data_IF_142507415402
#
_entry.id   IF_142507415402
#
_cell.length_a   1.000
_cell.length_b   1.000
_cell.length_c   1.000
_cell.angle_alpha   90.00
_cell.angle_beta   90.00
_cell.angle_gamma   90.00
#
_symmetry.space_group_name_H-M   'P 1'
#
loop_
_entity.id
_entity.type
_entity.pdbx_description
1 polymer ?
#
# COMPACT_ATOMS: atom_id res chain seq x y z
N UNK A 1 35.92 -20.86 -10.22
CA UNK A 1 34.63 -20.86 -10.43
C UNK A 1 33.67 -21.81 -11.48
N UNK A 2 32.39 -22.07 -11.42
CA UNK A 2 32.22 -22.96 -12.50
C UNK A 2 30.93 -22.26 -13.25
N UNK A 3 31.14 -22.00 -14.18
CA UNK A 3 30.40 -20.84 -15.15
C UNK A 3 29.21 -21.94 -15.38
N UNK A 4 28.23 -20.95 -15.03
CA UNK A 4 26.99 -21.55 -15.58
C UNK A 4 26.47 -21.07 -16.78
N UNK A 5 26.19 -21.93 -17.92
CA UNK A 5 25.68 -21.98 -19.02
C UNK A 5 24.36 -22.06 -19.25
N UNK A 6 23.55 -20.78 -19.10
CA UNK A 6 21.93 -20.38 -19.31
C UNK A 6 22.09 -20.42 -21.26
N UNK A 7 21.13 -21.31 -21.93
CA UNK A 7 20.31 -21.45 -22.96
C UNK A 7 19.57 -20.48 -23.51
N UNK A 8 19.88 -19.19 -23.98
CA UNK A 8 18.82 -17.85 -24.11
C UNK A 8 17.78 -18.47 -25.21
N UNK A 9 17.88 -19.66 -25.78
CA UNK A 9 16.89 -20.05 -26.75
C UNK A 9 15.44 -20.69 -26.00
N UNK A 10 15.59 -21.28 -24.95
CA UNK A 10 14.45 -21.40 -23.87
C UNK A 10 13.98 -20.16 -23.29
N UNK A 11 14.71 -18.93 -23.53
CA UNK A 11 14.27 -17.79 -22.87
C UNK A 11 13.99 -16.59 -23.63
N UNK A 12 13.09 -16.53 -24.48
CA UNK A 12 12.76 -15.64 -25.66
C UNK A 12 12.65 -14.18 -24.71
N UNK A 13 12.07 -14.00 -23.80
CA UNK A 13 12.09 -12.66 -23.41
C UNK A 13 13.83 -12.36 -22.83
N UNK A 14 14.02 -12.79 -22.44
CA UNK A 14 15.22 -12.15 -21.67
C UNK A 14 16.35 -11.91 -23.03
N UNK A 15 16.15 -12.68 -24.13
CA UNK A 15 16.76 -12.26 -25.20
C UNK A 15 16.32 -11.08 -26.17
N UNK A 16 15.37 -10.74 -25.90
CA UNK A 16 14.81 -9.28 -26.34
C UNK A 16 15.38 -8.25 -25.47
N UNK A 17 15.77 -8.78 -23.71
CA UNK A 17 16.67 -7.75 -22.93
C UNK A 17 17.93 -7.34 -23.31
N UNK A 18 18.40 -8.11 -23.98
CA UNK A 18 19.92 -7.65 -24.36
C UNK A 18 20.09 -6.48 -25.30
N UNK A 19 19.15 -5.85 -25.85
CA UNK A 19 19.23 -5.10 -26.67
C UNK A 19 19.13 -3.72 -25.87
N UNK A 20 18.63 -3.63 -24.57
CA UNK A 20 18.62 -2.60 -23.52
C UNK A 20 19.80 -2.05 -22.84
N UNK A 21 19.56 -0.63 -22.86
CA UNK A 21 20.97 -0.10 -22.50
C UNK A 21 21.55 -0.61 -20.90
N UNK A 22 20.37 -0.98 -20.18
CA UNK A 22 20.69 -1.16 -18.78
C UNK A 22 20.58 -2.79 -18.38
N UNK A 23 21.15 -3.30 -19.56
CA UNK A 23 20.19 -5.22 -19.55
C UNK A 23 20.91 -5.47 -18.26
N UNK A 24 21.99 -5.46 -17.89
CA UNK A 24 22.61 -6.09 -16.35
C UNK A 24 22.21 -5.56 -15.46
N UNK A 25 21.29 -4.60 -15.12
CA UNK A 25 21.01 -4.41 -14.08
C UNK A 25 19.43 -5.05 -13.82
N UNK A 26 18.82 -5.11 -14.95
CA UNK A 26 17.66 -6.05 -15.05
C UNK A 26 18.04 -7.31 -14.29
N UNK A 27 18.88 -8.05 -15.59
CA UNK A 27 19.41 -9.44 -15.12
C UNK A 27 19.64 -9.80 -14.02
N UNK A 28 20.29 -8.37 -12.67
CA UNK A 28 20.63 -8.75 -11.87
C UNK A 28 19.58 -8.91 -10.63
N UNK A 29 18.67 -7.95 -11.44
CA UNK A 29 17.45 -7.65 -10.54
C UNK A 29 16.17 -9.38 -10.72
N UNK A 30 16.12 -9.53 -11.78
CA UNK A 30 15.41 -10.84 -12.01
C UNK A 30 16.08 -11.90 -11.36
N UNK A 31 17.49 -12.13 -11.11
CA UNK A 31 17.88 -13.23 -10.39
C UNK A 31 17.88 -12.92 -8.84
N UNK A 32 18.30 -11.61 -8.56
CA UNK A 32 17.88 -11.37 -6.94
C UNK A 32 16.16 -11.56 -6.77
N UNK A 33 15.26 -11.41 -7.17
CA UNK A 33 14.20 -11.60 -7.20
C UNK A 33 13.96 -12.99 -7.43
N UNK A 34 14.15 -14.10 -8.12
CA UNK A 34 13.77 -15.28 -8.52
C UNK A 34 15.09 -16.08 -7.22
N UNK A 35 16.39 -15.89 -6.84
CA UNK A 35 16.78 -16.16 -5.75
C UNK A 35 16.06 -15.94 -4.26
N UNK A 36 15.70 -15.11 -3.89
CA UNK A 36 14.76 -14.63 -2.90
C UNK A 36 13.26 -15.14 -2.70
N UNK A 37 12.60 -15.48 -3.95
CA UNK A 37 11.51 -16.10 -3.97
C UNK A 37 11.78 -17.23 -3.73
N UNK A 38 13.04 -17.90 -4.68
CA UNK A 38 12.77 -19.49 -4.56
C UNK A 38 13.67 -19.91 -3.10
N UNK A 39 14.53 -19.06 -2.47
CA UNK A 39 14.66 -19.59 -1.08
C UNK A 39 14.04 -19.05 0.18
N UNK A 40 13.40 -18.14 0.24
CA UNK A 40 12.20 -17.49 0.77
C UNK A 40 11.14 -18.13 0.82
N UNK A 41 11.00 -19.58 -0.05
CA UNK A 41 9.61 -20.46 -0.18
C UNK A 41 10.22 -21.74 0.33
N UNK A 42 11.42 -21.97 0.78
CA UNK A 42 12.04 -22.76 1.58
C UNK A 42 12.29 -22.62 3.17
N UNK A 43 12.45 -21.22 3.88
CA UNK A 43 12.66 -21.15 4.96
C UNK A 43 11.33 -20.19 5.65
N UNK A 44 10.20 -20.82 5.63
CA UNK A 44 9.30 -20.98 6.36
C UNK A 44 9.73 -21.23 7.85
N UNK A 45 10.59 -20.40 8.83
CA UNK A 45 10.36 -20.02 10.13
C UNK A 45 10.35 -18.76 11.11
N UNK A 46 11.15 -18.21 10.00
CA UNK A 46 12.06 -17.29 10.65
C UNK A 46 12.30 -15.43 10.33
N UNK A 47 11.76 -14.32 11.17
CA UNK A 47 11.87 -12.92 10.70
C UNK A 47 10.74 -12.42 9.33
N UNK A 48 9.83 -12.58 10.27
CA UNK A 48 8.33 -11.35 9.60
C UNK A 48 8.60 -10.20 9.69
N UNK A 49 9.56 -9.49 10.47
CA UNK A 49 9.61 -7.97 11.11
C UNK A 49 10.99 -7.12 10.06
N UNK A 50 11.93 -7.97 9.51
CA UNK A 50 12.63 -7.11 8.51
C UNK A 50 12.15 -6.46 7.24
N UNK A 51 11.42 -7.69 6.65
CA UNK A 51 10.73 -7.63 5.52
C UNK A 51 9.80 -6.25 5.21
N UNK A 52 9.01 -6.11 6.33
CA UNK A 52 7.95 -5.30 6.36
C UNK A 52 8.93 -3.78 6.13
N UNK A 53 9.94 -3.22 6.50
CA UNK A 53 10.82 -2.17 6.78
C UNK A 53 11.38 -2.11 5.49
N UNK A 54 11.46 -3.05 4.73
CA UNK A 54 12.37 -2.92 3.39
C UNK A 54 11.64 -2.84 2.46
N UNK A 55 10.25 -3.02 2.56
CA UNK A 55 9.34 -2.94 1.18
C UNK A 55 8.75 -1.98 1.57
N UNK A 56 8.58 -1.73 2.98
CA UNK A 56 7.84 -0.15 3.11
C UNK A 56 9.19 0.93 2.94
N UNK A 57 10.37 0.92 2.74
CA UNK A 57 11.30 1.73 2.52
C UNK A 57 10.93 1.54 0.82
N UNK A 58 11.28 0.52 0.10
CA UNK A 58 11.42 0.57 -1.27
C UNK A 58 10.13 0.99 -1.96
N UNK A 59 9.08 0.82 -1.05
CA UNK A 59 7.61 1.63 -1.90
C UNK A 59 7.77 2.87 -1.22
N UNK A 60 8.38 3.25 -0.07
CA UNK A 60 8.19 4.73 0.51
C UNK A 60 9.32 6.03 -0.54
N UNK A 61 10.86 4.83 -1.06
CA UNK A 61 11.13 5.46 -2.34
C UNK A 61 11.39 5.25 -3.63
N UNK A 62 10.15 4.45 -3.81
CA UNK A 62 9.19 4.55 -5.15
C UNK A 62 8.23 5.43 -5.48
N UNK A 63 7.66 5.86 -4.09
CA UNK A 63 6.34 6.49 -3.94
C UNK A 63 7.10 7.87 -3.65
N UNK A 64 8.10 8.17 -2.96
CA UNK A 64 8.54 9.11 -3.14
C UNK A 64 8.70 10.01 -3.94
N UNK A 65 9.58 10.10 -5.13
CA UNK A 65 9.48 10.18 -6.49
C UNK A 65 7.96 10.40 -7.09
N UNK A 66 7.25 9.61 -7.02
CA UNK A 66 5.98 9.94 -7.13
C UNK A 66 5.33 11.02 -6.65
N UNK A 67 4.99 10.75 -5.32
CA UNK A 67 4.63 11.98 -4.51
C UNK A 67 5.36 13.40 -4.47
N UNK A 68 6.47 13.56 -4.62
CA UNK A 68 7.24 14.82 -5.28
C UNK A 68 6.93 14.99 -6.42
N UNK A 69 6.74 13.91 -7.78
CA UNK A 69 6.44 14.63 -8.83
C UNK A 69 5.15 14.78 -9.16
N UNK A 70 4.16 14.47 -7.91
CA UNK A 70 2.47 14.27 -7.45
C UNK A 70 3.00 15.97 -6.96
N UNK A 71 3.38 15.95 -5.99
CA UNK A 71 3.07 17.26 -5.01
C UNK A 71 4.08 18.28 -5.78
N UNK A 72 4.37 18.16 -6.82
CA UNK A 72 5.13 19.39 -7.50
C UNK A 72 4.34 19.71 -8.31
N UNK A 73 3.40 18.65 -9.04
CA UNK A 73 2.08 19.10 -9.80
C UNK A 73 1.18 19.58 -9.03
N UNK A 74 1.01 19.29 -7.51
CA UNK A 74 0.10 20.35 -6.87
C UNK A 74 0.63 21.38 -6.18
N UNK A 75 2.20 21.77 -5.87
CA UNK A 75 2.36 22.41 -5.03
C UNK A 75 3.65 23.80 -5.26
N UNK A 76 3.64 23.56 -7.22
CA UNK A 76 4.78 24.52 -7.77
C UNK A 76 3.66 25.89 -7.71
N UNK A 77 4.58 27.16 -6.65
CA UNK A 77 3.79 28.13 -6.52
C UNK A 77 4.68 29.48 -7.21
N UNK A 78 4.76 28.78 -8.89
CA UNK A 78 5.51 29.60 -9.59
C UNK A 78 5.03 29.34 -11.33
N UNK A 79 4.45 29.93 -11.84
CA UNK A 79 3.83 29.73 -13.15
C UNK A 79 4.63 29.34 -14.25
N UNK A 80 5.96 29.88 -13.79
CA UNK A 80 6.59 29.44 -15.44
C UNK A 80 6.99 28.09 -15.15
N UNK A 81 7.55 27.44 -14.11
CA UNK A 81 8.02 25.70 -13.95
C UNK A 81 6.70 24.72 -14.06
N UNK A 82 5.27 25.55 -14.01
CA UNK A 82 4.16 24.87 -13.84
C UNK A 82 4.22 24.68 -15.92
N UNK A 83 4.50 26.09 -16.83
CA UNK A 83 4.10 26.00 -18.18
C UNK A 83 4.65 25.10 -18.26
N UNK A 84 5.90 24.79 -18.25
CA UNK A 84 7.40 23.68 -18.75
C UNK A 84 7.25 22.09 -18.75
N UNK A 85 6.54 21.83 -17.38
CA UNK A 85 5.94 20.48 -17.28
C UNK A 85 4.49 20.35 -18.09
N UNK A 86 3.81 21.47 -17.98
CA UNK A 86 2.37 21.13 -18.89
C UNK A 86 2.77 20.81 -20.42
N UNK A 87 3.51 21.82 -20.78
CA UNK A 87 4.25 21.70 -22.26
C UNK A 87 4.75 20.31 -22.48
N UNK A 88 5.83 20.10 -21.04
CA UNK A 88 6.31 18.67 -22.08
C UNK A 88 5.64 17.35 -22.00
N UNK A 89 4.12 17.81 -21.14
CA UNK A 89 3.25 16.82 -21.11
C UNK A 89 2.53 16.69 -22.57
N UNK A 90 2.39 17.76 -22.83
CA UNK A 90 1.61 17.89 -24.27
C UNK A 90 2.56 17.54 -25.60
N UNK A 91 3.87 18.07 -25.18
CA UNK A 91 4.99 17.46 -26.31
C UNK A 91 5.21 15.91 -26.05
N UNK A 92 5.39 15.42 -25.17
CA UNK A 92 4.96 13.60 -25.19
C UNK A 92 4.19 12.53 -25.41
N UNK A 93 2.54 13.78 -25.61
CA UNK A 93 1.43 13.41 -25.97
C UNK A 93 1.66 13.68 -27.82
N UNK A 94 2.08 14.18 -27.62
CA UNK A 94 2.08 14.86 -29.50
C UNK A 94 3.29 13.44 -30.13
N UNK A 95 4.17 13.63 -30.02
CA UNK A 95 5.71 12.57 -30.19
C UNK A 95 4.90 11.40 -29.94
N UNK A 96 4.59 10.93 -28.73
CA UNK A 96 4.10 9.48 -28.89
C UNK A 96 3.12 8.85 -29.46
N UNK A 97 2.22 9.98 -29.86
CA UNK A 97 0.92 9.37 -30.92
C UNK A 97 1.20 9.40 -32.37
N UNK A 98 2.14 10.20 -32.61
CA UNK A 98 2.49 11.10 -34.00
C UNK A 98 3.62 11.03 -33.78
N UNK A 99 4.68 10.18 -34.17
CA UNK A 99 6.13 9.70 -34.08
C UNK A 99 6.55 10.42 -35.68
N UNK A 100 5.73 10.68 -37.14
CA UNK A 100 6.30 11.19 -37.70
C UNK A 100 6.11 13.04 -37.99
N UNK A 101 5.42 13.11 -37.08
CA UNK A 101 4.83 14.75 -36.58
C UNK A 101 6.07 15.28 -36.12
N UNK A 102 6.44 16.76 -36.57
CA UNK A 102 7.58 17.49 -35.80
C UNK A 102 6.99 18.70 -34.40
N UNK A 103 7.31 18.58 -33.62
CA UNK A 103 6.72 19.60 -32.32
C UNK A 103 7.57 20.44 -32.13
N UNK A 104 7.75 21.79 -32.50
CA UNK A 104 8.87 22.57 -32.50
C UNK A 104 8.17 23.69 -31.17
N UNK A 105 8.98 23.17 -29.54
CA UNK A 105 8.77 24.39 -28.94
C UNK A 105 9.33 25.53 -29.25
N UNK A 106 8.00 26.59 -28.72
CA UNK A 106 8.67 27.77 -29.09
C UNK A 106 8.42 29.00 -27.92
N UNK A 107 8.62 28.42 -26.96
CA UNK A 107 9.04 28.85 -25.54
C UNK A 107 9.74 30.73 -25.80
N UNK A 108 8.54 31.57 -24.97
CA UNK A 108 9.47 32.60 -24.58
C UNK A 108 9.79 33.72 -26.20
N UNK A 109 9.33 32.87 -27.04
CA UNK A 109 9.34 34.09 -28.28
C UNK A 109 8.35 34.80 -28.51
N UNK A 110 7.98 36.21 -28.83
CA UNK A 110 6.76 36.81 -28.74
C UNK A 110 6.24 36.84 -30.24
N UNK A 111 4.69 35.94 -30.31
CA UNK A 111 3.76 35.93 -30.96
C UNK A 111 3.75 34.59 -31.62
N UNK A 112 4.91 33.61 -30.95
CA UNK A 112 5.18 32.23 -31.40
C UNK A 112 3.80 30.97 -31.01
N UNK A 113 3.16 31.50 -30.11
CA UNK A 113 2.35 30.58 -28.94
C UNK A 113 3.72 29.86 -28.17
N UNK A 114 2.91 28.47 -27.75
CA UNK A 114 3.70 27.51 -26.58
C UNK A 114 4.74 26.54 -27.85
N UNK A 115 4.17 26.35 -29.14
CA UNK A 115 4.36 25.32 -29.98
C UNK A 115 4.04 25.36 -31.14
N UNK A 116 4.72 24.85 -32.18
CA UNK A 116 4.64 24.71 -33.89
C UNK A 116 4.39 23.60 -34.37
N UNK A 117 3.05 22.58 -34.61
CA UNK A 117 2.75 21.35 -34.83
C UNK A 117 2.90 21.05 -36.44
N UNK A 118 4.24 20.77 -36.56
CA UNK A 118 4.51 20.21 -38.60
C UNK A 118 4.07 19.07 -38.67
N UNK A 119 2.74 18.68 -39.95
CA UNK A 119 2.64 17.28 -40.28
C UNK A 119 3.77 16.85 -41.19
N UNK A 120 3.35 15.38 -41.86
CA UNK A 120 4.28 14.78 -42.69
C UNK A 120 3.21 15.36 -44.25
N UNK A 121 1.98 15.83 -43.89
CA UNK A 121 1.01 16.00 -45.16
C UNK A 121 1.37 17.84 -45.62
N UNK A 122 2.54 18.54 -44.73
CA UNK A 122 2.05 19.93 -44.77
C UNK A 122 1.28 20.54 -44.13
N UNK A 123 0.46 19.91 -42.80
CA UNK A 123 0.07 21.13 -42.36
C UNK A 123 0.91 22.10 -41.17
N UNK A 124 0.35 23.01 -40.96
CA UNK A 124 1.26 24.02 -40.39
C UNK A 124 0.37 24.38 -39.44
N UNK A 125 0.66 24.18 -37.90
CA UNK A 125 -0.53 24.57 -36.94
C UNK A 125 0.20 25.24 -35.35
N UNK A 126 -0.07 26.41 -34.73
CA UNK A 126 0.11 26.93 -33.62
C UNK A 126 -0.69 26.03 -32.64
N UNK A 127 0.50 25.64 -31.67
CA UNK A 127 -0.29 24.98 -30.74
C UNK A 127 -0.17 26.16 -29.14
N UNK A 128 -1.20 26.62 -28.34
CA UNK A 128 -1.02 27.33 -27.30
C UNK A 128 -1.81 26.09 -26.35
N UNK A 129 -0.89 26.67 -25.23
CA UNK A 129 -1.19 25.69 -23.70
C UNK A 129 -1.08 26.48 -22.58
N UNK A 130 -2.63 26.55 -21.78
CA UNK A 130 -2.84 26.87 -20.95
C UNK A 130 -3.04 26.00 -19.00
N UNK A 131 -2.59 26.39 -18.71
CA UNK A 131 -2.57 25.31 -17.46
C UNK A 131 -2.80 26.34 -15.74
N UNK A 132 -4.57 26.63 -16.04
CA UNK A 132 -4.95 27.81 -15.27
C UNK A 132 -6.05 26.58 -14.39
N UNK A 133 -5.94 27.12 -13.00
CA UNK A 133 -6.88 26.17 -12.28
C UNK A 133 -8.48 27.24 -12.21
N UNK A 134 -8.65 28.16 -12.87
CA UNK A 134 -10.40 28.85 -13.01
C UNK A 134 -10.14 28.53 -14.92
N UNK A 135 -11.19 28.93 -15.61
CA UNK A 135 -11.72 29.22 -16.76
C UNK A 135 -10.57 29.59 -17.47
N UNK A 136 -10.15 29.74 -18.74
CA UNK A 136 -9.22 30.76 -18.96
C UNK A 136 -10.50 31.70 -20.02
N UNK A 137 -9.63 32.67 -19.64
CA UNK A 137 -10.37 33.98 -20.30
C UNK A 137 -10.17 34.06 -21.59
N UNK A 138 -11.72 34.78 -22.28
CA UNK A 138 -11.44 35.01 -23.74
C UNK A 138 -10.44 36.13 -24.40
N UNK A 139 -10.16 36.94 -23.65
CA UNK A 139 -8.80 37.63 -24.20
C UNK A 139 -7.47 36.64 -24.42
N UNK A 140 -7.20 35.51 -23.73
CA UNK A 140 -6.49 34.78 -24.20
C UNK A 140 -6.86 33.94 -25.73
N UNK A 141 -7.61 33.58 -25.95
CA UNK A 141 -8.21 33.07 -27.14
C UNK A 141 -7.93 33.99 -28.33
N UNK A 142 -8.22 35.79 -28.30
CA UNK A 142 -8.34 36.41 -28.94
C UNK A 142 -6.65 36.97 -29.05
N UNK A 143 -5.43 36.69 -28.40
CA UNK A 143 -4.24 36.61 -28.35
C UNK A 143 -3.85 36.08 -28.81
N UNK A 144 -4.38 34.45 -28.88
CA UNK A 144 -3.79 33.46 -29.99
C UNK A 144 -4.81 33.68 -30.98
N UNK A 145 -5.59 34.00 -31.57
CA UNK A 145 -5.94 34.49 -33.21
C UNK A 145 -5.52 35.35 -33.61
N UNK A 146 -5.33 36.53 -32.53
CA UNK A 146 -3.86 37.16 -33.20
C UNK A 146 -2.90 36.29 -33.94
N UNK A 147 -2.07 36.03 -32.88
CA UNK A 147 -1.06 35.71 -33.41
C UNK A 147 -0.87 34.55 -34.63
N UNK A 148 -2.11 33.77 -34.70
CA UNK A 148 -2.27 33.02 -35.89
C UNK A 148 -2.47 34.04 -37.28
N UNK A 149 -2.99 35.17 -37.25
CA UNK A 149 -3.18 35.74 -38.17
C UNK A 149 -1.86 36.91 -38.25
N UNK A 150 -0.85 36.94 -37.24
CA UNK A 150 0.40 37.69 -37.68
C UNK A 150 1.65 37.04 -37.70
N UNK A 151 1.46 35.26 -37.96
CA UNK A 151 1.98 34.20 -38.44
C UNK A 151 1.91 34.05 -39.35
N UNK A 152 0.93 34.41 -39.92
CA UNK A 152 -0.40 33.77 -41.67
C UNK A 152 0.13 32.05 -41.48
N UNK A 153 -0.69 31.31 -40.37
CA UNK A 153 -1.04 30.15 -39.94
C UNK A 153 -1.98 29.98 -39.90
N UNK A 154 -2.64 29.05 -40.35
CA UNK A 154 -4.50 29.34 -40.40
C UNK A 154 -4.88 27.88 -40.14
N UNK A 155 -4.34 27.50 -38.82
CA UNK A 155 -4.92 26.19 -37.82
C UNK A 155 -3.67 26.20 -36.43
N UNK A 156 -4.95 26.40 -35.89
CA UNK A 156 -4.53 26.28 -34.43
C UNK A 156 -5.32 25.21 -33.64
N UNK A 157 -4.54 25.22 -32.23
CA UNK A 157 -4.65 23.88 -31.39
C UNK A 157 -4.61 24.72 -30.14
N UNK A 158 -5.66 25.10 -29.28
CA UNK A 158 -5.91 26.02 -27.74
C UNK A 158 -6.15 24.91 -27.03
N UNK A 159 -5.21 24.37 -26.22
CA UNK A 159 -5.41 23.38 -25.49
C UNK A 159 -5.31 24.25 -23.76
N UNK A 160 -6.57 23.32 -22.66
CA UNK A 160 -6.49 24.22 -21.19
C UNK A 160 -5.93 22.88 -20.69
N UNK A 161 -5.06 22.49 -19.95
CA UNK A 161 -4.47 21.17 -19.28
C UNK A 161 -6.09 20.56 -17.94
N UNK A 162 -6.10 22.03 -17.67
CA UNK A 162 -7.31 21.53 -16.21
C UNK A 162 -8.29 22.31 -16.15
N UNK A 163 -8.30 23.52 -16.49
CA UNK A 163 -10.01 24.49 -16.53
C UNK A 163 -10.98 24.12 -17.96
N UNK A 164 -12.18 25.02 -18.08
CA UNK A 164 -12.83 24.79 -19.33
C UNK A 164 -11.78 26.49 -20.06
N UNK A 165 -12.60 26.38 -21.04
CA UNK A 165 -11.95 27.56 -22.11
C UNK A 165 -13.42 28.71 -21.98
N UNK A 166 -13.59 29.91 -21.66
CA UNK A 166 -14.15 30.90 -21.72
C UNK A 166 -15.12 30.72 -23.44
N UNK A 167 -16.49 30.85 -23.53
CA UNK A 167 -17.49 30.49 -24.33
C UNK A 167 -17.23 29.01 -25.47
N UNK A 168 -15.78 28.58 -24.74
CA UNK A 168 -15.74 26.78 -25.91
C UNK A 168 -16.47 26.02 -24.84
N UNK A 169 -16.83 24.48 -25.54
CA UNK A 169 -17.24 23.53 -25.24
C UNK A 169 -15.61 22.77 -24.79
N UNK A 170 -15.87 21.73 -24.18
CA UNK A 170 -15.04 20.85 -23.32
C UNK A 170 -13.61 19.92 -24.79
N UNK A 171 -14.55 20.53 -25.96
CA UNK A 171 -14.25 19.68 -27.32
C UNK A 171 -14.56 20.73 -27.89
N UNK A 172 -14.11 21.95 -28.86
CA UNK A 172 -14.77 22.57 -30.20
C UNK A 172 -13.81 22.37 -31.30
N UNK A 173 -14.36 22.75 -32.40
CA UNK A 173 -14.00 23.50 -33.15
C UNK A 173 -15.02 24.38 -34.16
N UNK A 174 -13.79 25.94 -34.34
CA UNK A 174 -14.23 26.91 -34.33
C UNK A 174 -13.41 27.02 -35.97
N UNK A 175 -14.27 27.98 -36.77
CA UNK A 175 -14.25 28.35 -37.90
C UNK A 175 -14.22 30.04 -38.17
N UNK A 176 -13.15 30.67 -38.32
CA UNK A 176 -13.35 32.17 -38.92
C UNK A 176 -12.69 32.86 -39.60
N UNK A 177 -12.90 34.14 -40.21
CA UNK A 177 -12.07 34.69 -41.19
C UNK A 177 -12.02 36.66 -40.96
N UNK A 178 -10.76 36.39 -41.35
CA UNK A 178 -9.69 37.64 -41.48
C UNK A 178 -9.24 37.88 -42.35
N UNK A 179 -9.27 39.47 -43.10
CA UNK A 179 -8.70 39.58 -43.96
C UNK A 179 -8.54 38.71 -45.28
N UNK A 180 -10.30 37.86 -46.06
CA UNK A 180 -10.07 36.84 -46.56
C UNK A 180 -9.31 35.90 -46.31
N UNK A 181 -9.16 35.55 -45.22
CA UNK A 181 -8.02 34.55 -45.10
C UNK A 181 -8.79 33.68 -44.04
N UNK A 182 -9.18 32.02 -44.27
CA UNK A 182 -9.89 31.49 -43.20
C UNK A 182 -9.14 30.25 -42.54
N UNK A 183 -9.48 30.73 -41.00
CA UNK A 183 -9.03 30.28 -40.02
C UNK A 183 -9.44 28.76 -39.42
N UNK A 184 -9.41 27.69 -38.72
CA UNK A 184 -9.24 26.75 -38.59
C UNK A 184 -8.79 26.59 -37.26
N UNK A 185 -9.76 26.59 -36.16
CA UNK A 185 -9.09 26.32 -34.02
C UNK A 185 -9.91 24.91 -33.60
N UNK A 186 -9.41 24.14 -33.49
CA UNK A 186 -9.72 23.36 -32.52
C UNK A 186 -9.57 23.71 -30.72
N UNK A 187 -10.27 24.00 -29.97
CA UNK A 187 -10.42 24.25 -28.43
C UNK A 187 -10.48 22.12 -27.97
N UNK A 188 -9.44 22.79 -26.71
CA UNK A 188 -9.54 21.24 -26.23
C UNK A 188 -9.70 21.85 -24.70
N UNK A 189 -10.57 21.39 -23.73
CA UNK A 189 -9.81 21.51 -22.38
C UNK A 189 -10.45 20.49 -21.42
N UNK A 190 -9.87 20.18 -20.42
CA UNK A 190 -9.86 19.47 -19.35
C UNK A 190 -8.73 18.10 -20.04
N UNK A 191 -7.57 18.83 -20.37
CA UNK A 191 -6.48 17.55 -21.03
C UNK A 191 -6.31 16.76 -20.33
N UNK A 192 -5.72 17.36 -19.01
CA UNK A 192 -5.03 16.19 -17.69
C UNK A 192 -6.04 14.64 -17.81
N UNK A 193 -7.34 15.04 -17.49
CA UNK A 193 -8.42 13.48 -17.49
C UNK A 193 -8.64 12.92 -18.72
N UNK A 194 -8.33 13.51 -19.71
CA UNK A 194 -9.38 13.50 -21.12
C UNK A 194 -7.82 13.58 -22.31
N UNK A 195 -6.76 13.03 -22.28
CA UNK A 195 -5.63 13.39 -23.23
C UNK A 195 -6.09 13.04 -24.43
N UNK A 196 -7.07 11.90 -24.74
CA UNK A 196 -7.79 11.23 -26.20
C UNK A 196 -8.09 12.74 -26.75
N UNK A 197 -8.43 13.52 -26.47
CA UNK A 197 -8.87 14.80 -26.91
C UNK A 197 -8.10 15.80 -27.72
N UNK A 198 -6.45 15.66 -27.31
CA UNK A 198 -5.75 16.47 -28.06
C UNK A 198 -5.01 15.56 -29.40
N UNK A 199 -5.12 14.08 -29.09
CA UNK A 199 -4.98 13.23 -30.40
C UNK A 199 -6.14 13.48 -31.37
N UNK A 200 -7.48 13.53 -30.98
CA UNK A 200 -8.84 13.82 -31.75
C UNK A 200 -8.32 14.97 -32.23
N UNK A 201 -7.89 16.20 -31.67
CA UNK A 201 -7.49 17.48 -32.24
C UNK A 201 -6.67 17.44 -33.59
N UNK A 202 -5.71 17.05 -32.98
CA UNK A 202 -4.41 16.96 -34.00
C UNK A 202 -4.89 16.26 -35.41
N UNK A 203 -5.66 15.16 -35.27
CA UNK A 203 -5.91 14.04 -36.28
C UNK A 203 -7.08 15.17 -37.37
N UNK A 204 -8.02 15.86 -36.21
CA UNK A 204 -9.42 16.70 -37.15
C UNK A 204 -8.76 17.63 -38.02
N UNK A 205 -7.42 18.43 -37.22
CA UNK A 205 -6.51 19.68 -38.19
C UNK A 205 -6.09 19.00 -38.74
N UNK A 206 -5.13 18.05 -39.07
CA UNK A 206 -5.02 17.23 -40.57
C UNK A 206 -5.80 16.81 -41.55
N UNK A 207 -6.85 16.16 -41.12
CA UNK A 207 -7.83 15.70 -42.03
C UNK A 207 -8.84 16.84 -42.54
N UNK A 208 -8.98 18.09 -42.06
CA UNK A 208 -9.59 19.39 -42.93
C UNK A 208 -8.38 19.95 -43.44
N UNK A 209 -7.08 19.89 -43.07
CA UNK A 209 -6.21 20.48 -44.00
C UNK A 209 -5.73 19.67 -45.53
N UNK A 210 -5.97 18.06 -44.88
CA UNK A 210 -6.12 17.23 -46.40
C UNK A 210 -7.21 17.56 -47.11
N UNK A 211 -8.01 17.69 -46.39
CA UNK A 211 -9.47 18.13 -47.26
C UNK A 211 -9.43 19.10 -48.50
N UNK A 212 -9.06 20.47 -47.61
CA UNK A 212 -8.86 21.49 -48.18
C UNK A 212 -7.84 21.80 -49.72
N UNK A 213 -6.38 21.11 -48.93
CA UNK A 213 -5.71 20.96 -50.16
C UNK A 213 -6.07 19.76 -51.49
N UNK A 214 -6.96 19.10 -50.98
CA UNK A 214 -7.12 17.87 -51.95
C UNK A 214 -8.56 18.60 -52.94
N UNK A 215 -9.15 19.37 -52.66
CA UNK A 215 -10.10 19.69 -53.11
C UNK A 215 -9.78 21.24 -53.47
N UNK A 216 -8.64 22.15 -53.49
CA UNK A 216 -8.48 23.45 -53.59
C UNK A 216 -9.64 24.61 -53.46
N UNK A 217 -10.23 24.37 -52.06
CA UNK A 217 -11.51 24.85 -51.67
C UNK A 217 -10.87 25.78 -50.24
N UNK A 218 -10.84 26.74 -50.29
CA UNK A 218 -10.69 27.31 -49.04
C UNK A 218 -11.87 27.66 -47.93
N UNK A 219 -13.33 27.03 -48.18
CA UNK A 219 -14.04 26.90 -47.15
C UNK A 219 -14.43 25.30 -46.94
N UNK A 220 -14.52 24.81 -45.85
CA UNK A 220 -15.53 23.88 -45.41
C UNK A 220 -17.13 24.30 -45.71
N UNK A 221 -17.77 23.31 -46.65
CA UNK A 221 -19.45 23.35 -46.67
C UNK A 221 -20.25 22.96 -45.27
N UNK A 222 -21.24 23.57 -45.47
CA UNK A 222 -22.11 22.96 -44.32
C UNK A 222 -22.38 21.77 -43.75
N UNK A 223 -22.19 20.80 -44.53
CA UNK A 223 -22.59 19.52 -43.85
C UNK A 223 -21.42 18.42 -43.81
N UNK A 224 -20.03 19.27 -43.70
CA UNK A 224 -18.99 18.96 -43.48
C UNK A 224 -19.26 19.89 -41.84
N UNK A 225 -19.41 20.70 -41.89
CA UNK A 225 -18.99 21.54 -40.74
C UNK A 225 -20.42 20.81 -39.39
N UNK A 226 -21.07 20.16 -39.65
CA UNK A 226 -22.57 19.54 -39.33
C UNK A 226 -22.04 18.36 -38.86
N UNK A 227 -21.00 17.45 -39.58
CA UNK A 227 -20.34 16.60 -39.45
C UNK A 227 -19.28 16.52 -38.56
N UNK A 228 -18.70 17.60 -38.45
CA UNK A 228 -17.65 17.85 -37.40
C UNK A 228 -18.56 18.27 -35.99
N UNK A 229 -19.67 18.95 -35.77
CA UNK A 229 -20.21 18.67 -34.51
C UNK A 229 -20.73 17.75 -33.90
N UNK A 230 -21.07 16.59 -34.79
CA UNK A 230 -21.61 15.10 -34.55
C UNK A 230 -20.02 14.46 -33.97
N UNK A 231 -19.00 14.77 -34.70
CA UNK A 231 -17.83 14.34 -33.96
C UNK A 231 -17.66 15.16 -32.20
N UNK A 232 -17.91 15.85 -32.17
CA UNK A 232 -17.84 16.99 -31.06
C UNK A 232 -18.55 16.13 -29.52
N UNK A 233 -20.22 15.76 -30.58
CA UNK A 233 -21.51 14.77 -29.63
C UNK A 233 -20.15 13.70 -29.06
N UNK A 234 -19.66 12.90 -30.11
CA UNK A 234 -19.30 11.45 -29.78
C UNK A 234 -18.15 11.78 -28.87
N UNK A 235 -17.07 12.53 -28.72
CA UNK A 235 -16.38 12.96 -27.60
C UNK A 235 -16.78 13.47 -26.47
N UNK A 236 -17.42 14.08 -26.37
CA UNK A 236 -18.49 14.31 -25.48
C UNK A 236 -19.39 13.34 -24.79
N UNK A 237 -20.04 12.00 -25.35
CA UNK A 237 -20.16 11.34 -24.78
C UNK A 237 -19.25 9.92 -24.55
N UNK A 238 -18.32 9.89 -25.44
CA UNK A 238 -16.88 8.84 -24.71
C UNK A 238 -16.36 9.57 -23.71
N UNK A 239 -16.05 10.59 -23.29
CA UNK A 239 -16.46 11.73 -22.19
C UNK A 239 -16.87 11.17 -20.54
N UNK A 240 -18.14 10.65 -20.74
CA UNK A 240 -19.28 10.75 -20.25
C UNK A 240 -18.75 9.12 -19.76
N UNK A 241 -19.24 8.35 -20.36
CA UNK A 241 -18.66 7.09 -20.51
C UNK A 241 -17.55 6.53 -19.54
N UNK A 242 -16.13 7.52 -19.78
CA UNK A 242 -15.04 7.03 -19.05
C UNK A 242 -14.98 7.57 -17.88
N UNK A 243 -16.13 8.79 -17.65
CA UNK A 243 -16.23 9.20 -16.18
C UNK A 243 -16.67 7.79 -15.45
N UNK A 244 -17.69 7.47 -16.12
CA UNK A 244 -18.72 6.78 -15.20
C UNK A 244 -17.55 5.57 -15.35
N UNK A 245 -16.91 4.75 -15.99
CA UNK A 245 -16.09 4.13 -15.64
C UNK A 245 -14.82 4.07 -14.61
N UNK A 246 -14.34 5.56 -14.40
CA UNK A 246 -13.19 5.78 -12.96
C UNK A 246 -14.17 5.75 -11.92
N UNK A 247 -15.42 6.15 -12.16
CA UNK A 247 -16.01 6.14 -10.71
C UNK A 247 -16.72 4.50 -10.50
N UNK A 248 -16.91 3.33 -11.34
CA UNK A 248 -17.32 2.57 -11.15
C UNK A 248 -16.24 2.11 -10.68
N UNK A 249 -14.80 1.94 -11.21
CA UNK A 249 -13.13 1.36 -10.54
C UNK A 249 -13.53 1.77 -8.96
N UNK A 250 -12.94 2.88 -8.83
CA UNK A 250 -13.14 3.38 -7.44
C UNK A 250 -14.18 2.81 -6.60
N UNK A 251 -15.46 2.42 -6.98
CA UNK A 251 -16.56 2.13 -6.09
C UNK A 251 -16.46 0.54 -5.71
N UNK A 252 -15.66 -0.15 -7.04
CA UNK A 252 -15.09 -1.99 -6.57
C UNK A 252 -14.19 -1.63 -5.23
N UNK A 253 -13.13 -0.67 -6.17
CA UNK A 253 -11.93 -0.56 -4.79
C UNK A 253 -12.75 -0.10 -3.23
N UNK A 254 -13.56 0.37 -3.11
CA UNK A 254 -13.85 0.79 -1.77
C UNK A 254 -14.59 -0.34 -1.50
N UNK A 255 -15.45 -1.27 -2.28
CA UNK A 255 -16.47 -2.04 -1.35
C UNK A 255 -15.15 -3.54 -1.68
N UNK A 256 -14.02 -3.47 -2.33
CA UNK A 256 -12.84 -4.62 -1.47
C UNK A 256 -12.20 -3.82 -0.35
N UNK A 257 -12.34 -2.58 -0.25
CA UNK A 257 -11.86 -2.04 1.12
C UNK A 257 -12.44 -2.37 1.99
N UNK A 258 -13.73 -2.47 2.22
CA UNK A 258 -14.78 -2.29 3.30
C UNK A 258 -15.19 -4.17 3.45
N UNK A 259 -14.70 -5.16 2.50
CA UNK A 259 -14.87 -6.31 2.37
C UNK A 259 -13.58 -6.73 3.34
N UNK A 260 -12.44 -6.59 3.06
CA UNK A 260 -11.46 -6.68 4.27
C UNK A 260 -11.41 -6.09 5.61
N UNK A 261 -11.97 -5.17 6.17
CA UNK A 261 -12.52 -4.80 7.15
C UNK A 261 -13.21 -5.77 8.15
N UNK A 262 -14.61 -6.33 7.26
CA UNK A 262 -15.19 -7.27 7.68
C UNK A 262 -14.80 -8.15 7.99
N UNK A 263 -13.87 -9.04 7.18
CA UNK A 263 -13.10 -9.86 7.47
C UNK A 263 -11.97 -9.72 8.59
N UNK A 264 -11.13 -9.36 9.00
CA UNK A 264 -10.39 -8.72 9.70
C UNK A 264 -11.68 -8.43 11.12
N UNK A 265 -12.55 -7.82 11.13
CA UNK A 265 -13.06 -7.81 12.27
C UNK A 265 -13.69 -9.65 12.81
N UNK A 266 -14.35 -10.14 11.67
CA UNK A 266 -14.63 -11.77 12.07
C UNK A 266 -13.54 -12.61 12.25
N UNK A 267 -12.24 -12.42 11.80
CA UNK A 267 -10.96 -13.09 12.33
C UNK A 267 -10.55 -12.47 14.09
N UNK A 268 -10.73 -11.44 14.15
CA UNK A 268 -10.72 -10.73 15.75
C UNK A 268 -11.62 -11.36 16.68
N UNK A 269 -13.22 -11.27 16.73
CA UNK A 269 -13.96 -12.20 17.35
C UNK A 269 -13.85 -13.36 17.12
N UNK A 270 -13.38 -14.21 16.14
CA UNK A 270 -12.80 -15.56 16.08
C UNK A 270 -11.97 -15.67 17.07
N UNK A 271 -10.92 -15.34 17.40
CA UNK A 271 -10.09 -15.03 18.42
C UNK A 271 -10.26 -15.13 19.35
N UNK A 272 -10.84 -14.32 19.92
CA UNK A 272 -11.90 -13.33 21.36
C UNK A 272 -12.56 -14.84 21.75
N UNK A 273 -13.25 -15.56 20.83
CA UNK A 273 -14.28 -16.65 20.74
C UNK A 273 -13.46 -17.94 21.26
N UNK A 274 -12.08 -18.36 20.54
CA UNK A 274 -11.65 -19.47 20.54
C UNK A 274 -11.06 -19.02 22.35
N UNK A 275 -10.39 -18.25 22.49
CA UNK A 275 -9.84 -17.83 23.89
C UNK A 275 -10.53 -18.09 24.85
N UNK A 276 -11.91 -17.25 24.96
CA UNK A 276 -12.91 -17.63 26.04
C UNK A 276 -13.36 -19.49 26.08
N UNK A 277 -12.97 -20.11 24.73
CA UNK A 277 -13.92 -21.50 24.89
C UNK A 277 -12.82 -21.89 25.16
N UNK A 278 -11.30 -22.04 25.01
CA UNK A 278 -10.37 -22.76 25.29
C UNK A 278 -10.11 -22.46 26.82
N UNK A 279 -10.46 -21.01 27.51
CA UNK A 279 -10.00 -20.66 29.25
C UNK A 279 -10.97 -21.71 29.86
N UNK A 280 -12.80 -21.71 29.12
CA UNK A 280 -13.48 -22.41 29.69
C UNK A 280 -13.22 -24.15 29.70
N UNK A 281 -12.82 -24.58 28.60
CA UNK A 281 -11.88 -25.90 28.80
C UNK A 281 -11.27 -26.36 29.64
N UNK A 282 -10.00 -25.62 30.35
CA UNK A 282 -9.30 -25.51 31.06
C UNK A 282 -9.58 -25.13 32.36
N UNK A 283 -10.54 -24.37 32.76
CA UNK A 283 -11.04 -24.26 33.85
C UNK A 283 -11.82 -25.47 34.66
N UNK A 284 -12.66 -26.41 32.82
CA UNK A 284 -13.48 -27.58 33.84
C UNK A 284 -12.37 -28.66 34.16
N UNK A 285 -11.82 -29.15 33.37
CA UNK A 285 -10.83 -29.61 33.31
C UNK A 285 -10.01 -29.55 35.20
N UNK A 286 -9.42 -28.33 35.19
CA UNK A 286 -8.86 -27.76 36.90
C UNK A 286 -10.45 -28.40 38.07
N UNK A 287 -11.65 -28.46 37.40
CA UNK A 287 -12.37 -28.51 38.73
C UNK A 287 -13.10 -30.14 38.68
N UNK A 288 -12.65 -30.48 37.52
CA UNK A 288 -12.88 -32.29 37.47
C UNK A 288 -11.57 -33.44 38.19
N UNK A 289 -10.59 -32.70 38.48
CA UNK A 289 -9.32 -33.16 39.21
C UNK A 289 -9.70 -32.82 40.87
N UNK A 290 -10.35 -33.62 41.43
CA UNK A 290 -10.35 -33.69 42.99
C UNK A 290 -9.11 -33.84 43.75
N UNK A 291 -8.10 -32.66 43.83
CA UNK A 291 -6.80 -32.83 44.52
C UNK A 291 -7.67 -32.88 46.15
N UNK A 292 -6.79 -33.73 46.49
CA UNK A 292 -6.47 -33.95 48.12
C UNK A 292 -6.01 -32.86 48.84
N UNK A 293 -6.40 -32.31 49.88
CA UNK A 293 -5.66 -31.33 50.56
C UNK A 293 -4.25 -31.04 50.14
N UNK A 294 -4.17 -32.19 50.70
CA UNK A 294 -2.67 -32.42 50.49
C UNK A 294 -1.90 -31.64 49.04
N UNK A 295 -2.83 -32.30 47.85
CA UNK A 295 -2.24 -32.03 46.53
C UNK A 295 -2.50 -30.82 46.26
N UNK A 296 -3.78 -30.27 46.95
CA UNK A 296 -3.60 -28.52 46.79
C UNK A 296 -2.55 -27.75 47.50
N UNK A 297 -2.09 -27.89 48.24
CA UNK A 297 -1.14 -27.22 48.85
C UNK A 297 0.38 -27.86 48.46
N UNK A 298 0.83 -28.70 48.02
CA UNK A 298 1.20 -29.03 47.13
C UNK A 298 1.54 -28.03 45.50
N UNK A 299 0.66 -28.09 45.30
CA UNK A 299 -0.09 -26.97 43.61
C UNK A 299 0.76 -25.45 43.99
N UNK A 300 0.22 -25.67 45.20
CA UNK A 300 0.72 -23.48 45.74
C UNK A 300 1.48 -23.24 45.56
N UNK A 301 2.64 -24.02 46.41
CA UNK A 301 4.21 -24.09 46.65
C UNK A 301 5.01 -23.14 45.10
N UNK A 302 6.07 -22.85 45.69
CA UNK A 302 7.00 -22.95 44.05
C UNK A 302 7.70 -24.10 43.62
N UNK A 303 7.74 -24.18 42.78
CA UNK A 303 8.27 -25.67 41.86
C UNK A 303 9.35 -26.20 42.40
N UNK A 304 10.32 -25.34 43.14
CA UNK A 304 11.76 -25.69 43.76
C UNK A 304 11.44 -26.39 45.37
N UNK A 305 10.37 -26.02 46.14
CA UNK A 305 9.65 -26.16 47.19
C UNK A 305 9.00 -27.86 47.52
N UNK A 306 8.17 -27.54 46.62
CA UNK A 306 7.26 -28.43 46.27
C UNK A 306 8.05 -29.82 46.13
N UNK A 307 9.04 -30.54 45.68
CA UNK A 307 9.52 -31.85 45.95
C UNK A 307 9.62 -31.79 47.41
N UNK A 308 10.07 -31.16 48.22
CA UNK A 308 10.35 -31.03 49.62
C UNK A 308 8.92 -31.59 50.31
N UNK A 309 7.87 -30.94 49.72
CA UNK A 309 6.73 -30.94 50.24
C UNK A 309 6.28 -32.26 50.12
N UNK A 310 6.33 -32.45 49.26
CA UNK A 310 5.82 -33.92 48.38
C UNK A 310 6.76 -35.15 49.64
N UNK A 311 7.85 -34.84 50.09
CA UNK A 311 8.17 -35.89 50.90
C UNK A 311 7.77 -35.86 52.08
N UNK A 312 7.87 -34.48 52.81
CA UNK A 312 7.33 -34.30 54.02
C UNK A 312 6.29 -35.01 54.19
N UNK A 313 4.93 -34.54 53.03
CA UNK A 313 3.16 -35.22 52.77
C UNK A 313 3.26 -36.64 52.57
N UNK A 314 4.81 -37.37 52.12
CA UNK A 314 4.43 -39.11 51.97
C UNK A 314 5.19 -39.51 53.34
N UNK A 315 5.41 -38.80 54.33
CA UNK A 315 5.59 -39.36 56.18
C UNK A 315 4.69 -39.45 56.60
N UNK A 316 3.50 -38.49 56.34
CA UNK A 316 2.19 -38.39 56.56
C UNK A 316 0.95 -39.61 56.09
N UNK A 317 0.78 -40.86 57.04
CA UNK A 317 -0.53 -41.43 56.38
C UNK A 317 -1.97 -40.37 56.18
N UNK A 318 -2.92 -41.41 56.10
CA UNK A 318 -4.23 -40.62 55.62
C UNK A 318 -5.09 -39.97 56.82
N UNK A 319 -4.59 -41.02 58.04
CA UNK A 319 -4.81 -40.52 59.49
C UNK A 319 -4.96 -38.72 59.60
N UNK A 320 -3.98 -38.10 59.11
CA UNK A 320 -3.63 -36.83 59.50
C UNK A 320 -4.17 -35.81 58.29
N UNK A 321 -4.82 -34.61 59.40
CA UNK A 321 -5.83 -33.74 58.87
C UNK A 321 -5.12 -32.08 58.64
N UNK A 322 -5.01 -31.97 57.30
CA UNK A 322 -3.94 -30.45 56.94
C UNK A 322 -5.07 -29.40 57.07
N UNK A 323 -4.43 -27.92 57.63
CA UNK A 323 -5.47 -26.75 57.88
C UNK A 323 -4.54 -25.72 57.30
N UNK A 324 -4.71 -25.00 56.34
CA UNK A 324 -3.72 -23.83 56.02
C UNK A 324 -4.50 -22.45 56.86
N UNK A 325 -3.94 -22.02 57.56
CA UNK A 325 -4.35 -20.57 58.41
C UNK A 325 -2.92 -19.74 59.07
N UNK A 326 -3.23 -18.34 58.55
CA UNK A 326 -2.30 -17.30 58.36
C UNK A 326 -0.95 -17.72 57.66
N UNK A 327 -0.87 -18.05 56.65
CA UNK A 327 0.07 -18.41 55.83
C UNK A 327 1.28 -19.64 56.15
N UNK A 328 0.47 -20.42 57.79
CA UNK A 328 0.90 -21.57 58.02
C UNK A 328 0.10 -23.10 57.80
N UNK A 329 0.91 -23.88 57.35
CA UNK A 329 -0.45 -25.38 57.75
C UNK A 329 -0.15 -26.06 58.59
N UNK A 330 -1.05 -26.29 59.19
CA UNK A 330 -0.86 -26.76 60.55
C UNK A 330 -1.60 -28.50 60.37
N UNK A 331 -0.65 -29.66 60.77
CA UNK A 331 -0.84 -30.33 60.53
C UNK A 331 -1.42 -31.59 61.73
N UNK A 332 -2.54 -32.17 61.64
CA UNK A 332 -3.22 -32.65 62.98
C UNK A 332 -3.51 -34.09 63.17
N UNK A 333 -3.19 -34.38 63.96
CA UNK A 333 -3.31 -36.46 64.24
C UNK A 333 -5.05 -35.90 65.66
N UNK A 334 -6.27 -36.75 65.27
CA UNK A 334 -6.93 -36.64 66.27
C UNK A 334 -7.42 -35.02 66.67
N UNK A 335 -6.91 -34.61 66.12
CA UNK A 335 -7.97 -32.94 66.49
C UNK A 335 -6.02 -32.41 67.60
N UNK A 336 -5.46 -33.53 67.84
CA UNK A 336 -3.67 -32.61 68.20
C UNK A 336 -3.12 -31.73 67.23
N UNK A 337 -2.81 -30.93 67.37
CA UNK A 337 -1.69 -29.82 66.70
C UNK A 337 -0.36 -31.20 66.56
N UNK A 338 -0.46 -31.64 65.99
CA UNK A 338 1.27 -32.18 65.91
C UNK A 338 2.76 -31.29 65.27
N UNK A 339 1.92 -30.63 63.94
CA UNK A 339 3.31 -29.71 63.62
C UNK A 339 2.96 -28.44 62.92
N UNK A 340 3.63 -27.46 62.64
CA UNK A 340 2.87 -26.00 61.57
C UNK A 340 4.68 -26.26 60.51
N UNK A 341 3.61 -25.82 59.36
CA UNK A 341 4.84 -25.80 58.13
C UNK A 341 4.48 -24.56 57.70
N UNK A 342 5.32 -23.51 57.55
CA UNK A 342 5.65 -22.26 56.97
C UNK A 342 6.36 -22.05 56.15
N UNK A 343 6.09 -21.51 55.12
CA UNK A 343 6.49 -21.60 53.60
C UNK A 343 7.27 -20.27 53.41
N UNK A 344 8.55 -20.41 52.82
CA UNK A 344 8.70 -19.02 52.13
C UNK A 344 9.28 -19.02 50.94
N UNK A 345 9.66 -17.78 50.04
CA UNK A 345 10.34 -18.16 48.98
C UNK A 345 11.12 -19.07 48.14
N UNK A 346 12.28 -19.65 49.08
CA UNK A 346 13.34 -20.38 49.23
C UNK A 346 13.63 -21.65 50.33
N UNK A 347 13.13 -21.20 51.43
CA UNK A 347 12.86 -22.34 52.57
C UNK A 347 11.46 -22.59 53.21
N UNK A 348 11.94 -23.95 53.50
CA UNK A 348 10.69 -24.55 54.48
C UNK A 348 11.07 -24.47 56.14
N UNK A 349 9.72 -23.90 57.16
CA UNK A 349 10.23 -24.04 58.51
C UNK A 349 8.98 -25.15 58.67
N UNK A 350 9.48 -26.36 59.89
CA UNK A 350 8.60 -27.08 60.07
C UNK A 350 8.77 -27.20 61.35
N UNK A 351 7.62 -26.74 62.41
CA UNK A 351 7.82 -27.07 63.67
C UNK A 351 7.08 -27.68 64.42
N UNK A 352 7.65 -28.92 65.38
CA UNK A 352 6.70 -30.09 65.83
C UNK A 352 6.15 -29.21 67.31
N UNK A 353 4.99 -29.47 67.70
CA UNK A 353 4.38 -29.46 68.83
C UNK A 353 4.82 -30.36 70.21
N UNK A 354 5.15 -31.58 69.42
CA UNK A 354 5.44 -32.31 70.93
C UNK A 354 6.45 -32.57 71.16
N UNK A 355 7.54 -31.94 70.29
CA UNK A 355 9.06 -32.14 70.86
C UNK A 355 9.73 -31.03 70.70
N UNK A 356 9.48 -29.73 71.19
CA UNK A 356 9.84 -28.84 70.90
C UNK A 356 11.28 -28.73 69.87
N UNK A 357 10.65 -29.07 68.53
CA UNK A 357 11.85 -29.34 67.53
C UNK A 357 11.52 -27.90 66.51
N UNK A 358 12.28 -27.25 65.74
CA UNK A 358 12.41 -26.55 64.63
C UNK A 358 13.07 -27.30 63.67
N UNK A 359 12.58 -27.46 62.67
CA UNK A 359 13.71 -28.04 61.55
C UNK A 359 13.21 -26.79 60.37
N UNK A 360 14.54 -26.32 59.70
CA UNK A 360 14.85 -25.11 58.79
C UNK A 360 15.58 -25.90 57.54
N UNK A 361 15.01 -25.91 56.82
CA UNK A 361 16.20 -25.97 55.20
C UNK A 361 15.77 -25.85 53.97
N UNK A 362 16.80 -25.72 53.15
CA UNK A 362 16.49 -25.44 51.92
C UNK A 362 16.92 -26.67 50.77
N UNK A 363 16.78 -26.76 49.52
CA UNK A 363 16.85 -27.87 48.65
C UNK A 363 17.83 -28.73 49.35
N UNK A 364 19.23 -28.09 49.56
CA UNK A 364 20.49 -29.33 49.89
C UNK A 364 20.59 -30.00 51.10
N UNK A 365 19.40 -29.53 51.97
CA UNK A 365 19.48 -30.34 53.29
C UNK A 365 18.52 -31.39 53.69
N UNK A 366 18.03 -31.60 52.39
CA UNK A 366 17.22 -32.89 52.69
C UNK A 366 17.51 -34.04 53.50
N UNK A 367 18.97 -34.20 53.76
CA UNK A 367 19.67 -35.13 54.21
C UNK A 367 19.63 -34.94 55.88
N UNK A 368 19.75 -33.54 55.88
CA UNK A 368 19.56 -33.72 57.48
C UNK A 368 17.80 -34.18 57.73
N UNK A 369 16.72 -33.70 57.34
CA UNK A 369 15.81 -33.93 57.68
C UNK A 369 15.40 -35.66 57.62
N UNK A 370 16.25 -36.28 56.71
CA UNK A 370 15.78 -37.72 56.17
C UNK A 370 16.33 -38.69 57.26
N UNK A 371 17.64 -37.77 58.09
CA UNK A 371 18.61 -38.35 58.72
C UNK A 371 18.18 -38.21 60.04
N UNK A 372 17.08 -37.07 60.72
CA UNK A 372 16.24 -37.17 61.56
C UNK A 372 15.17 -37.75 62.04
N UNK A 373 14.05 -37.57 60.97
CA UNK A 373 13.44 -38.68 60.89
C UNK A 373 13.56 -39.84 60.83
N UNK A 374 14.86 -40.56 60.44
CA UNK A 374 14.83 -42.06 60.70
C UNK A 374 15.62 -42.38 62.13
N UNK A 375 16.37 -41.37 62.39
CA UNK A 375 17.48 -41.71 63.84
C UNK A 375 16.93 -41.23 65.31
N UNK A 376 15.86 -40.52 64.92
CA UNK A 376 15.12 -40.99 66.40
C UNK A 376 13.69 -41.60 65.79
N UNK A 377 13.19 -42.34 66.26
CA UNK A 377 11.79 -43.40 66.12
C UNK A 377 10.72 -42.21 66.36
N UNK A 378 10.39 -41.68 65.88
CA UNK A 378 8.95 -40.89 66.42
C UNK A 378 8.05 -41.40 65.99
N UNK A 379 7.92 -42.47 67.37
CA UNK A 379 6.69 -43.28 67.25
C UNK A 379 5.49 -41.50 67.17
N UNK A 380 4.83 -41.28 66.81
CA UNK A 380 3.94 -40.74 66.65
C UNK A 380 2.88 -41.52 67.57
N UNK A 381 2.10 -41.18 68.81
CA UNK A 381 1.04 -41.99 69.60
C UNK A 381 0.21 -42.55 68.95
#
# INVERSE_FOLDING_TARGET
MESINIKLEEYIKLEKLKKLPDYKNILQTIFRLGYNTYFNSISNNLEYYTVKDDLMNTLNDTIQPLNDLTKSLYGLNQSTKKGDITEALIDDIITKQFPEYNYDIKRGIAHHADGELTSPSGLKALVEVKNYNSTVPYDEVEKFKYDLSFRNITYGLFISIKSGIQFQKPFSYEKYEKDGIVYHIVYVSKVFEEQHKVYTSVLLLENIYKFIKKNDCSKLDKSILNNIQKIETIIDEFSKIKNKYIEMESNIKKSLDDYYSIIRDAEYQMKEKFNNIWNQIVDNENKLIKYSEKEKIILKANKKIQNILEKIFNKFDDNFKYVEKDDDIMIYLKDNLICTIKLFKLKIVIKFMNYDLTISGTNDDTKLLDAYINNKKINFP
#
